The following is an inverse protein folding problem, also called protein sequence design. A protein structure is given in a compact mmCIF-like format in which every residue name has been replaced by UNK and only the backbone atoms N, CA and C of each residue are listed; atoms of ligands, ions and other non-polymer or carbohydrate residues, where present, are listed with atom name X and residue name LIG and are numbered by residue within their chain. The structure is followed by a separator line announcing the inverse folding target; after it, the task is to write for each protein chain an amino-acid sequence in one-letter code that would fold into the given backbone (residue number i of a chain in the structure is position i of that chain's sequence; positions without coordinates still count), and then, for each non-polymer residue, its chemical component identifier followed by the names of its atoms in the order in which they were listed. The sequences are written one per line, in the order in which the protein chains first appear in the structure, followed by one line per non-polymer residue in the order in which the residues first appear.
data_IF_189051601945
#
_entry.id   IF_189051601945
#
_cell.length_a   1.000
_cell.length_b   1.000
_cell.length_c   1.000
_cell.angle_alpha   90.00
_cell.angle_beta   90.00
_cell.angle_gamma   90.00
#
_symmetry.space_group_name_H-M   'P 1'
#
loop_
_entity.id
_entity.type
_entity.pdbx_description
1 polymer ?
#
# COMPACT_ATOMS: atom_id res chain seq x y z
N UNK A 1 30.97 7.84 -5.08
CA UNK A 1 30.37 6.98 -3.98
C UNK A 1 29.18 7.45 -3.95
N UNK A 2 28.55 6.02 -4.21
CA UNK A 2 27.12 6.38 -4.25
C UNK A 2 26.54 6.07 -3.33
N UNK A 3 25.14 7.05 -2.92
CA UNK A 3 24.53 7.18 -1.41
C UNK A 3 23.92 5.65 -1.38
N UNK A 4 23.58 5.02 -0.24
CA UNK A 4 22.55 3.55 -0.41
C UNK A 4 21.01 4.36 -1.24
N UNK A 5 20.36 3.40 -1.71
CA UNK A 5 18.88 4.20 -1.76
C UNK A 5 17.65 3.72 -0.99
N UNK A 6 17.33 4.85 -0.77
CA UNK A 6 16.27 5.09 0.12
C UNK A 6 15.26 4.28 -0.13
N UNK A 7 14.78 3.43 1.18
CA UNK A 7 13.90 2.25 1.40
C UNK A 7 12.71 2.72 1.94
N UNK A 8 11.85 2.39 1.88
CA UNK A 8 9.86 1.84 2.45
C UNK A 8 9.98 0.30 3.31
N UNK A 9 10.51 -0.34 4.21
CA UNK A 9 10.60 -1.18 4.62
C UNK A 9 9.42 -1.56 5.44
N UNK A 10 8.42 -0.60 6.20
CA UNK A 10 7.57 -1.13 6.62
C UNK A 10 6.32 -1.10 5.56
N UNK A 11 6.65 -0.17 4.56
CA UNK A 11 5.39 -0.31 3.38
C UNK A 11 6.02 -1.45 2.81
N UNK A 12 7.28 -1.82 2.36
CA UNK A 12 7.59 -3.42 1.99
C UNK A 12 6.93 -4.73 2.21
N UNK A 13 7.02 -4.43 3.66
CA UNK A 13 6.31 -5.51 5.11
C UNK A 13 4.67 -5.47 4.41
N UNK A 14 3.93 -4.49 4.29
CA UNK A 14 2.75 -4.32 4.01
C UNK A 14 2.54 -5.16 3.52
N UNK A 15 2.69 -5.02 2.15
CA UNK A 15 2.23 -5.12 0.64
C UNK A 15 2.71 -6.79 0.88
N UNK A 16 3.48 -6.91 1.40
CA UNK A 16 4.64 -9.01 1.32
C UNK A 16 3.28 -9.35 2.52
N UNK A 17 2.78 -8.46 3.18
CA UNK A 17 1.85 -9.11 4.33
C UNK A 17 0.61 -9.38 3.52
N UNK A 18 0.20 -7.84 3.12
CA UNK A 18 -1.24 -8.18 2.09
C UNK A 18 -1.69 -9.15 1.00
N UNK A 19 -0.43 -9.40 0.57
CA UNK A 19 -0.22 -10.17 -0.63
C UNK A 19 0.01 -12.01 -0.15
N UNK A 20 0.35 -11.91 0.75
CA UNK A 20 0.79 -13.62 1.30
C UNK A 20 -0.78 -14.17 1.90
N UNK A 21 0.14 -15.03 2.39
CA UNK A 21 -1.01 -15.89 2.50
C UNK A 21 -1.77 -15.79 4.36
N UNK A 22 -1.37 -14.85 5.02
CA UNK A 22 -1.90 -14.44 6.41
C UNK A 22 -2.08 -12.90 6.65
N UNK A 23 -3.12 -11.93 5.56
CA UNK A 23 -3.09 -11.08 5.40
C UNK A 23 -3.56 -10.19 6.60
N UNK A 24 -4.15 -11.01 7.71
CA UNK A 24 -4.05 -10.18 9.09
C UNK A 24 -3.56 -9.76 10.00
N UNK A 25 -1.86 -9.95 9.18
CA UNK A 25 -1.01 -9.95 9.88
C UNK A 25 -0.43 -8.29 9.92
N UNK A 26 -1.38 -7.69 9.12
CA UNK A 26 -1.54 -6.18 8.93
C UNK A 26 -2.22 -5.96 9.98
N UNK A 27 -3.16 -6.15 10.51
CA UNK A 27 -3.64 -5.94 11.97
C UNK A 27 -2.83 -5.63 12.88
N UNK A 28 -1.33 -6.23 12.94
CA UNK A 28 -0.62 -6.44 14.15
C UNK A 28 0.80 -5.14 13.80
N UNK A 29 0.16 -4.38 12.99
CA UNK A 29 1.49 -3.62 11.90
C UNK A 29 0.62 -2.30 12.58
N UNK A 30 -0.46 -2.08 12.74
CA UNK A 30 -0.86 -0.43 12.66
C UNK A 30 -1.20 -0.55 14.03
N UNK A 31 -0.93 0.96 14.58
CA UNK A 31 -1.35 1.52 15.82
C UNK A 31 -2.23 1.80 16.35
N UNK A 32 -2.38 2.09 17.74
CA UNK A 32 -3.65 2.47 18.43
C UNK A 32 -4.62 3.95 17.63
N UNK A 33 -5.35 3.93 17.62
CA UNK A 33 -6.23 5.14 16.36
C UNK A 33 -5.79 5.67 14.92
N UNK A 34 -5.22 3.62 14.37
CA UNK A 34 -4.43 4.02 12.98
C UNK A 34 -5.92 4.53 12.07
N UNK A 35 -5.45 5.28 10.87
CA UNK A 35 -6.49 5.74 9.88
C UNK A 35 -5.80 5.64 8.50
N UNK A 36 -6.90 5.24 7.58
CA UNK A 36 -6.02 5.07 5.99
C UNK A 36 -7.66 5.58 5.08
N UNK A 37 -6.79 5.75 3.94
CA UNK A 37 -7.64 6.18 2.86
C UNK A 37 -6.55 5.45 1.97
N UNK A 38 -7.48 4.72 0.94
CA UNK A 38 -7.12 3.73 -0.31
C UNK A 38 -8.18 4.29 -1.40
N UNK A 39 -7.75 5.42 -2.38
CA UNK A 39 -8.86 5.86 -3.46
C UNK A 39 -8.11 4.42 -4.73
N UNK A 40 -8.90 4.37 -5.50
CA UNK A 40 -9.06 3.48 -6.84
C UNK A 40 -9.47 4.34 -7.94
N UNK A 41 -8.65 4.69 -8.74
CA UNK A 41 -9.34 5.28 -10.68
C UNK A 41 -9.39 4.24 -11.19
N UNK A 42 -10.84 4.13 -11.88
CA UNK A 42 -11.68 2.88 -12.11
C UNK A 42 -11.43 3.30 -13.76
N UNK A 43 -10.27 4.47 -14.14
CA UNK A 43 -10.73 4.69 -15.83
C UNK A 43 -12.02 4.88 -15.96
N UNK A 44 -13.32 5.28 -15.64
CA UNK A 44 -14.25 5.54 -16.25
C UNK A 44 -14.70 6.71 -15.50
N UNK A 45 -13.57 7.71 -14.53
CA UNK A 45 -13.95 8.95 -13.73
C UNK A 45 -14.46 8.62 -12.73
N UNK A 46 -14.71 7.20 -11.93
CA UNK A 46 -15.51 7.08 -11.21
C UNK A 46 -14.27 6.12 -10.15
N UNK A 47 -14.45 6.68 -8.75
CA UNK A 47 -13.70 6.25 -7.56
C UNK A 47 -13.61 5.37 -6.37
N UNK A 48 -13.54 4.20 -6.39
CA UNK A 48 -14.20 2.78 -5.31
C UNK A 48 -13.32 3.68 -4.36
N UNK A 49 -13.35 4.26 -3.06
CA UNK A 49 -12.84 4.15 -2.04
C UNK A 49 -12.74 3.31 -0.53
N UNK A 50 -11.63 3.17 0.38
CA UNK A 50 -11.58 2.80 1.34
C UNK A 50 -11.10 3.76 2.85
N UNK A 51 -11.92 3.79 3.67
CA UNK A 51 -11.38 4.55 4.31
C UNK A 51 -11.73 4.39 5.80
N UNK A 52 -10.99 4.52 7.04
CA UNK A 52 -11.69 4.72 8.12
C UNK A 52 -10.46 3.83 9.35
N UNK A 53 -10.21 3.43 9.89
CA UNK A 53 -9.87 2.83 10.96
C UNK A 53 -9.39 1.65 11.12
N UNK A 54 -9.14 0.31 12.26
CA UNK A 54 -8.71 -0.83 12.34
C UNK A 54 -9.97 -1.65 11.73
N UNK A 55 -11.13 -1.45 12.04
CA UNK A 55 -12.35 -2.18 11.71
C UNK A 55 -12.68 -1.80 10.26
N UNK A 56 -12.38 -0.59 9.96
CA UNK A 56 -12.62 -0.78 8.38
C UNK A 56 -11.31 -1.56 7.62
N UNK A 57 -10.26 -1.80 8.04
CA UNK A 57 -9.03 -2.41 7.90
C UNK A 57 -9.57 -3.87 7.92
N UNK A 58 -10.13 -4.70 8.71
CA UNK A 58 -10.45 -5.93 9.11
C UNK A 58 -11.48 -5.94 8.08
N UNK A 59 -12.87 -5.39 7.49
CA UNK A 59 -13.21 -5.52 6.33
C UNK A 59 -12.75 -5.42 4.98
N UNK A 60 -11.47 -4.52 4.84
CA UNK A 60 -11.14 -4.50 3.65
C UNK A 60 -10.70 -5.91 2.77
N UNK A 61 -9.58 -6.42 4.52
CA UNK A 61 -8.65 -7.48 4.44
C UNK A 61 -9.95 -9.02 3.72
N UNK A 62 -11.02 -8.49 4.59
CA UNK A 62 -11.94 -9.69 4.12
C UNK A 62 -12.52 -10.11 2.80
N UNK A 63 -12.28 -8.49 2.07
CA UNK A 63 -13.04 -8.51 0.79
C UNK A 63 -12.03 -8.84 -0.55
N UNK A 64 -10.51 -8.80 0.14
CA UNK A 64 -9.63 -9.20 -0.88
C UNK A 64 -9.40 -10.42 -1.45
N UNK A 65 -9.16 -10.16 -2.85
CA UNK A 65 -9.29 -11.17 -3.81
C UNK A 65 -7.90 -11.94 -3.43
N UNK A 66 -7.79 -13.67 -2.73
CA UNK A 66 -6.77 -14.11 -2.24
C UNK A 66 -5.89 -14.20 -3.54
N UNK A 67 -4.20 -14.08 -3.89
CA UNK A 67 -3.42 -14.88 -4.78
C UNK A 67 -3.54 -14.21 -5.96
N UNK A 68 -4.04 -13.42 -6.26
CA UNK A 68 -4.52 -13.02 -7.71
C UNK A 68 -3.87 -11.17 -7.90
N UNK A 69 -4.31 -10.58 -6.49
CA UNK A 69 -3.69 -9.21 -7.11
C UNK A 69 -2.29 -8.91 -6.02
N UNK A 70 -1.52 -8.84 -6.75
CA UNK A 70 0.18 -8.42 -6.20
C UNK A 70 0.45 -7.00 -6.05
N UNK A 71 1.23 -6.70 -5.43
CA UNK A 71 1.91 -5.46 -5.43
C UNK A 71 3.21 -5.55 -5.42
N UNK A 72 3.46 -4.66 -6.26
CA UNK A 72 5.58 -4.39 -6.14
C UNK A 72 5.76 -2.84 -5.92
N UNK A 73 7.12 -2.95 -5.18
CA UNK A 73 7.45 -1.87 -5.06
C UNK A 73 8.69 -1.28 -5.59
N UNK A 74 8.42 -0.86 -6.55
CA UNK A 74 9.69 0.24 -7.41
C UNK A 74 10.23 1.14 -6.91
N UNK A 75 10.14 1.85 -5.94
CA UNK A 75 10.84 2.88 -5.26
C UNK A 75 10.47 3.22 -4.48
N UNK A 76 11.30 2.87 -2.98
CA UNK A 76 10.88 3.81 -1.58
C UNK A 76 11.57 4.60 -1.16
N UNK A 77 11.27 5.50 0.08
CA UNK A 77 12.17 6.23 0.45
C UNK A 77 11.54 6.83 2.26
N UNK A 78 12.13 7.03 2.77
CA UNK A 78 11.81 7.03 4.60
C UNK A 78 12.65 8.62 4.51
N UNK A 79 11.38 9.82 4.99
CA UNK A 79 11.77 10.76 5.14
C UNK A 79 10.99 11.16 6.72
N UNK A 80 12.14 10.99 7.72
CA UNK A 80 11.94 11.24 9.56
C UNK A 80 11.02 10.19 10.00
N UNK A 81 9.69 10.31 10.34
CA UNK A 81 8.46 9.13 10.48
C UNK A 81 7.51 8.87 9.32
N UNK A 82 7.99 9.26 8.26
CA UNK A 82 7.33 8.68 7.10
C UNK A 82 7.88 8.00 6.19
N UNK A 83 7.18 7.03 5.14
CA UNK A 83 7.66 6.32 4.26
C UNK A 83 6.88 6.77 3.15
N UNK A 84 7.22 6.55 1.99
CA UNK A 84 7.09 6.93 0.53
C UNK A 84 6.88 5.68 -0.42
N UNK A 85 6.43 5.71 -0.99
CA UNK A 85 6.47 4.48 -2.06
C UNK A 85 5.30 4.56 -3.54
N UNK A 86 6.32 4.32 -4.59
CA UNK A 86 6.22 3.95 -5.71
C UNK A 86 6.02 2.69 -6.00
N UNK A 87 4.80 2.02 -6.25
CA UNK A 87 4.81 0.57 -7.16
C UNK A 87 3.25 0.25 -8.10
N UNK A 88 3.95 -0.78 -8.18
CA UNK A 88 2.58 -1.74 -9.47
C UNK A 88 1.88 -2.59 -8.77
N UNK A 89 0.34 -2.40 -9.12
CA UNK A 89 -0.38 -3.80 -8.71
C UNK A 89 -0.87 -4.50 -10.07
N UNK A 90 -0.45 -5.96 -9.85
CA UNK A 90 -0.21 -6.68 -10.91
C UNK A 90 -1.63 -7.77 -10.64
N UNK A 91 -2.50 -8.34 -11.59
CA UNK A 91 -3.49 -9.30 -11.59
C UNK A 91 -2.98 -10.57 -12.74
N UNK A 92 -2.88 -11.62 -11.64
CA UNK A 92 -2.51 -12.99 -12.32
C UNK A 92 -1.18 -12.21 -12.84
N UNK A 93 0.05 -11.79 -13.03
CA UNK A 93 1.18 -10.89 -13.49
C UNK A 93 0.91 -9.93 -14.38
N UNK A 94 -0.06 -9.50 -14.23
CA UNK A 94 -0.39 -8.68 -15.58
C UNK A 94 -0.64 -7.13 -14.95
N UNK A 95 0.05 -5.79 -15.47
CA UNK A 95 -0.51 -4.60 -15.09
C UNK A 95 -1.64 -4.64 -14.90
N UNK A 96 -2.29 -4.01 -13.54
CA UNK A 96 -3.60 -3.65 -12.97
C UNK A 96 -3.44 -1.83 -13.23
N UNK A 97 -2.63 -2.19 -12.14
CA UNK A 97 -2.37 -0.16 -12.09
C UNK A 97 -0.66 0.04 -11.30
N UNK A 98 -0.67 1.42 -11.90
CA UNK A 98 0.30 2.25 -10.82
C UNK A 98 -0.07 2.79 -9.61
N UNK A 99 0.31 2.74 -8.36
CA UNK A 99 0.37 3.04 -6.72
C UNK A 99 1.12 3.80 -6.49
N UNK A 100 1.01 4.89 -5.90
CA UNK A 100 1.52 5.75 -4.66
C UNK A 100 0.88 5.35 -3.09
N UNK A 101 2.10 4.76 -2.32
CA UNK A 101 1.59 5.25 -0.97
C UNK A 101 2.71 5.65 0.05
N UNK A 102 1.68 6.51 1.05
CA UNK A 102 2.52 7.11 2.19
C UNK A 102 1.77 7.04 3.70
N UNK A 103 2.68 6.07 4.66
CA UNK A 103 2.23 5.87 5.69
C UNK A 103 3.44 6.49 6.84
N UNK A 104 2.03 6.93 8.10
CA UNK A 104 3.26 7.59 8.51
C UNK A 104 3.25 6.64 10.00
N UNK A 105 4.64 6.35 10.63
CA UNK A 105 4.83 5.55 11.86
C UNK A 105 4.56 6.05 12.84
N UNK A 106 4.34 5.85 14.22
CA UNK A 106 4.70 6.06 15.28
C UNK A 106 5.91 5.47 16.14
N UNK A 107 5.94 6.12 17.20
CA UNK A 107 7.38 6.10 17.73
C UNK A 107 7.41 4.39 17.84
N UNK A 108 6.70 3.47 18.03
CA UNK A 108 6.87 2.51 17.85
C UNK A 108 7.09 1.36 16.53
N UNK A 109 7.10 1.91 15.48
CA UNK A 109 6.91 1.91 14.70
C UNK A 109 6.32 1.29 13.62
N UNK A 110 4.89 1.49 14.40
CA UNK A 110 3.63 0.93 13.40
C UNK A 110 2.91 1.61 13.18
N UNK A 111 1.83 1.61 12.21
CA UNK A 111 1.54 2.55 10.59
C UNK A 111 0.48 3.09 11.59
N UNK A 112 0.21 4.49 11.90
CA UNK A 112 0.03 5.38 12.04
C UNK A 112 -1.52 5.91 11.47
N UNK A 113 -0.99 6.00 10.01
CA UNK A 113 -1.70 6.43 9.09
C UNK A 113 -1.06 6.18 7.35
N UNK A 114 -1.97 5.83 6.61
CA UNK A 114 -1.83 4.99 5.38
C UNK A 114 -2.84 5.63 4.10
N UNK A 115 -2.19 6.47 3.19
CA UNK A 115 -2.85 6.71 2.37
C UNK A 115 -2.20 5.61 1.25
N UNK A 116 -3.00 5.28 -0.01
CA UNK A 116 -2.80 5.24 -1.19
C UNK A 116 -3.52 5.21 -2.50
N UNK A 117 -3.00 6.16 -3.58
CA UNK A 117 -3.66 5.97 -4.13
C UNK A 117 -3.47 5.23 -6.13
N UNK A 118 -4.33 4.77 -6.72
CA UNK A 118 -3.90 3.72 -7.63
C UNK A 118 -4.68 4.65 -9.16
N UNK A 119 -3.97 4.37 -10.07
CA UNK A 119 -4.44 5.07 -11.53
C UNK A 119 -3.76 3.61 -12.20
N UNK A 120 -5.28 3.22 -13.00
CA UNK A 120 -5.01 1.69 -14.12
C UNK A 120 -4.69 2.47 -15.46
N UNK A 121 -4.52 3.72 -15.32
CA UNK A 121 -4.26 4.83 -16.38
C UNK A 121 -2.85 4.95 -17.24
N UNK A 122 -1.97 4.83 -15.83
CA UNK A 122 -0.54 5.12 -15.72
C UNK A 122 0.15 4.06 -15.72
N UNK A 123 0.69 3.61 -16.85
CA UNK A 123 2.01 2.17 -15.95
C UNK A 123 3.28 2.92 -16.29
N UNK A 124 3.76 3.26 -15.66
CA UNK A 124 5.75 4.44 -15.19
C UNK A 124 6.44 3.21 -15.87
N UNK A 125 6.53 2.00 -15.85
CA UNK A 125 7.61 0.99 -16.19
C UNK A 125 7.52 0.61 -18.03
N UNK A 126 6.86 1.50 -18.47
CA UNK A 126 6.20 1.39 -19.95
C UNK A 126 6.02 3.03 -20.23
N UNK A 127 6.47 3.88 -19.33
CA UNK A 127 6.93 5.29 -19.93
C UNK A 127 7.85 6.02 -20.53
#
# INVERSE_FOLDING_TARGET
MTAPASTSPVLNRWFATFDGDSPDGILDMIAPGFRFSIVFGTGAGAATDFAGGREAMQQYLAQREKGVLTHHVLAGSTVGADELALGQARRAGAFESTFVAAARLDDTGRVASLMIGRSPELDVESA
#
